data_IF_808066710006
#
_entry.id   IF_808066710006
#
_cell.length_a   1.000
_cell.length_b   1.000
_cell.length_c   1.000
_cell.angle_alpha   90.00
_cell.angle_beta   90.00
_cell.angle_gamma   90.00
#
_symmetry.space_group_name_H-M   'P 1'
#
loop_
_entity.id
_entity.type
_entity.pdbx_description
1 polymer ?
#
# COMPACT_ATOMS: atom_id res chain seq x y z
N UNK A 1 22.47 29.81 12.24
CA UNK A 1 22.89 29.26 10.72
C UNK A 1 22.71 27.43 10.74
N UNK A 2 22.70 26.39 11.77
CA UNK A 2 21.87 25.20 11.75
C UNK A 2 20.42 25.07 12.08
N UNK A 3 19.78 25.77 12.96
CA UNK A 3 18.75 26.02 13.05
C UNK A 3 17.95 25.97 12.03
N UNK A 4 18.44 26.94 11.58
CA UNK A 4 17.72 27.76 10.10
C UNK A 4 17.43 26.55 8.93
N UNK A 5 18.58 26.00 8.73
CA UNK A 5 18.60 24.73 7.65
C UNK A 5 17.27 23.32 8.13
N UNK A 6 17.72 23.22 9.55
CA UNK A 6 16.44 22.24 9.95
C UNK A 6 14.52 22.78 9.98
N UNK A 7 14.50 23.78 10.16
CA UNK A 7 13.27 24.49 9.92
C UNK A 7 12.74 24.40 8.54
N UNK A 8 14.04 25.17 7.12
CA UNK A 8 13.47 25.23 6.23
C UNK A 8 13.38 23.10 5.50
N UNK A 9 13.91 22.45 6.22
CA UNK A 9 13.95 21.35 5.84
C UNK A 9 12.47 20.23 6.11
N UNK A 10 12.10 20.61 7.28
CA UNK A 10 10.81 20.23 7.99
C UNK A 10 9.65 21.10 7.14
N UNK A 11 9.86 22.46 7.00
CA UNK A 11 8.59 23.09 6.01
C UNK A 11 8.61 22.36 4.75
N UNK A 12 9.77 22.14 3.94
CA UNK A 12 9.54 21.34 2.62
C UNK A 12 8.71 19.90 2.95
N UNK A 13 9.26 19.20 3.77
CA UNK A 13 9.16 18.18 4.10
C UNK A 13 7.34 17.74 4.58
N UNK A 14 6.77 18.63 5.62
CA UNK A 14 5.62 18.59 5.05
C UNK A 14 4.84 19.42 3.85
N UNK A 15 5.36 20.23 2.97
CA UNK A 15 4.75 20.94 1.90
C UNK A 15 4.67 19.19 1.18
N UNK A 16 5.50 19.03 0.71
CA UNK A 16 5.85 17.89 0.01
C UNK A 16 4.27 16.72 0.95
N UNK A 17 4.29 16.42 1.18
CA UNK A 17 3.30 15.53 2.43
C UNK A 17 1.88 15.88 2.06
N UNK A 18 1.63 16.77 2.50
CA UNK A 18 0.63 17.81 1.74
C UNK A 18 0.49 17.71 0.48
N UNK A 19 1.39 17.60 -0.40
CA UNK A 19 0.85 17.68 -1.83
C UNK A 19 0.69 16.19 -2.38
N UNK A 20 1.46 15.34 -1.85
CA UNK A 20 1.44 13.87 -2.39
C UNK A 20 -0.09 13.56 -1.83
N UNK A 21 -0.60 13.92 -0.48
CA UNK A 21 -1.87 13.33 0.28
C UNK A 21 -2.88 13.73 -0.88
N UNK A 22 -3.01 14.95 -0.65
CA UNK A 22 -3.82 15.67 -1.29
C UNK A 22 -3.91 15.39 -2.92
N UNK A 23 -3.24 15.24 -3.36
CA UNK A 23 -2.73 14.63 -5.07
C UNK A 23 -3.53 12.92 -5.36
N UNK A 24 -3.60 12.29 -4.13
CA UNK A 24 -3.94 10.83 -3.64
C UNK A 24 -5.37 10.84 -3.43
N UNK A 25 -5.76 11.57 -2.65
CA UNK A 25 -7.22 11.87 -2.32
C UNK A 25 -7.97 12.28 -3.89
N UNK A 26 -7.41 13.50 -4.26
CA UNK A 26 -8.26 13.67 -5.59
C UNK A 26 -8.38 12.68 -6.54
N UNK A 27 -7.15 12.02 -6.70
CA UNK A 27 -7.09 10.88 -7.92
C UNK A 27 -8.45 9.60 -7.39
N UNK A 28 -8.44 9.29 -6.04
CA UNK A 28 -9.28 8.61 -5.55
C UNK A 28 -10.67 9.05 -4.89
N UNK A 29 -11.05 10.23 -5.30
CA UNK A 29 -11.94 10.58 -5.84
C UNK A 29 -12.74 10.42 -6.78
N UNK A 30 -11.92 11.17 -8.03
CA UNK A 30 -12.43 11.11 -9.55
C UNK A 30 -12.19 9.28 -9.89
N UNK A 31 -11.25 8.47 -9.62
CA UNK A 31 -11.72 6.84 -9.75
C UNK A 31 -13.20 6.49 -8.70
N UNK A 32 -13.24 7.02 -7.97
CA UNK A 32 -14.38 6.71 -7.31
C UNK A 32 -16.08 7.35 -8.34
N UNK A 33 -15.85 8.72 -8.58
CA UNK A 33 -16.72 9.26 -9.52
C UNK A 33 -16.88 8.37 -10.86
N UNK A 34 -15.24 8.03 -11.28
CA UNK A 34 -15.80 7.30 -12.98
C UNK A 34 -16.18 6.06 -12.59
N UNK A 35 -16.11 5.36 -11.65
CA UNK A 35 -17.24 3.95 -11.35
C UNK A 35 -18.52 3.89 -11.12
N UNK A 36 -18.95 4.92 -10.75
CA UNK A 36 -20.33 5.54 -10.30
C UNK A 36 -21.16 5.85 -11.69
N UNK A 37 -20.13 6.79 -12.67
CA UNK A 37 -20.63 6.99 -13.72
C UNK A 37 -20.77 5.98 -15.27
N UNK A 38 -19.72 5.04 -14.83
CA UNK A 38 -19.63 3.96 -16.43
C UNK A 38 -19.76 2.73 -15.71
N UNK A 39 -20.05 2.38 -14.76
CA UNK A 39 -20.40 1.27 -13.96
C UNK A 39 -21.86 0.68 -13.96
N UNK A 40 -22.57 1.92 -13.59
CA UNK A 40 -24.27 1.91 -13.30
C UNK A 40 -24.91 1.61 -14.12
N UNK A 41 -24.58 2.28 -15.78
CA UNK A 41 -25.00 2.00 -16.84
C UNK A 41 -25.31 0.48 -17.68
N UNK A 42 -23.51 -0.27 -16.98
CA UNK A 42 -23.27 -1.73 -17.52
C UNK A 42 -24.69 -2.43 -16.62
N UNK A 43 -25.18 -2.48 -15.67
CA UNK A 43 -25.97 -2.88 -14.97
C UNK A 43 -27.40 -3.43 -15.83
N UNK A 44 -27.74 -1.76 -16.42
CA UNK A 44 -28.92 -1.86 -17.46
C UNK A 44 -28.67 -2.21 -18.55
N UNK A 45 -27.71 -2.50 -19.20
CA UNK A 45 -27.21 -3.43 -20.48
C UNK A 45 -27.81 -4.96 -20.37
N UNK A 46 -27.65 -5.66 -18.95
CA UNK A 46 -28.24 -6.97 -18.55
C UNK A 46 -26.90 -7.68 -18.78
N UNK A 47 -25.78 -7.16 -18.96
CA UNK A 47 -24.14 -7.51 -18.95
C UNK A 47 -23.91 -7.60 -17.11
N UNK A 48 -24.28 -8.72 -16.34
CA UNK A 48 -24.35 -7.99 -14.92
C UNK A 48 -22.91 -8.66 -14.25
N UNK A 49 -22.27 -10.04 -14.70
CA UNK A 49 -21.50 -10.64 -14.90
C UNK A 49 -19.97 -9.91 -15.04
N UNK A 50 -19.89 -9.50 -16.32
CA UNK A 50 -19.07 -8.35 -16.56
C UNK A 50 -18.89 -7.15 -16.05
N UNK A 51 -19.96 -6.59 -15.89
CA UNK A 51 -20.08 -5.08 -14.88
C UNK A 51 -19.75 -5.55 -13.84
N UNK A 52 -20.12 -6.67 -13.00
CA UNK A 52 -19.38 -6.83 -11.47
C UNK A 52 -18.07 -6.96 -11.78
N UNK A 53 -17.65 -7.59 -12.19
CA UNK A 53 -16.01 -7.77 -12.75
C UNK A 53 -15.40 -6.48 -12.76
N UNK A 54 -15.43 -5.81 -13.67
CA UNK A 54 -15.57 -4.10 -13.78
C UNK A 54 -15.35 -3.56 -12.47
N UNK A 55 -16.42 -3.12 -11.89
CA UNK A 55 -16.76 -2.82 -10.77
C UNK A 55 -15.88 -3.22 -9.71
N UNK A 56 -15.68 -4.58 -9.80
CA UNK A 56 -14.70 -5.08 -8.57
C UNK A 56 -13.79 -4.69 -8.63
N UNK A 57 -12.83 -4.99 -10.06
CA UNK A 57 -11.40 -4.25 -10.37
C UNK A 57 -10.81 -2.67 -10.25
N UNK A 58 -12.35 -1.54 -10.47
CA UNK A 58 -11.73 -0.30 -10.45
C UNK A 58 -12.53 0.01 -9.09
N UNK A 59 -13.12 -1.14 -8.45
CA UNK A 59 -13.24 -0.64 -6.54
C UNK A 59 -11.98 -0.89 -6.07
N UNK A 60 -11.22 -2.42 -5.97
CA UNK A 60 -9.96 -2.66 -6.02
C UNK A 60 -8.75 -1.55 -5.67
N UNK A 61 -8.78 -0.79 -6.97
CA UNK A 61 -8.15 -0.04 -7.75
C UNK A 61 -8.21 1.30 -6.44
N UNK A 62 -9.68 1.96 -6.31
CA UNK A 62 -9.72 2.93 -5.41
C UNK A 62 -9.43 2.71 -3.97
N UNK A 63 -9.93 1.67 -3.47
CA UNK A 63 -9.19 1.14 -2.22
C UNK A 63 -8.15 1.57 -1.48
N UNK A 64 -7.29 1.13 -3.15
CA UNK A 64 -5.70 0.63 -3.10
C UNK A 64 -5.06 2.08 -2.77
N UNK A 65 -5.66 2.75 -3.70
CA UNK A 65 -5.46 4.89 -3.36
C UNK A 65 -5.86 5.15 -1.88
N UNK A 66 -6.85 5.17 -1.54
CA UNK A 66 -6.94 5.09 -0.29
C UNK A 66 -6.31 4.52 1.03
N UNK A 67 -5.85 3.60 0.31
CA UNK A 67 -4.87 2.96 1.37
C UNK A 67 -3.51 3.46 1.08
N UNK A 68 -3.10 4.18 0.32
CA UNK A 68 -1.64 4.53 0.06
C UNK A 68 -2.04 6.28 0.49
N UNK A 69 -3.24 6.98 0.44
CA UNK A 69 -3.22 8.37 1.80
C UNK A 69 -3.38 7.78 3.25
N UNK A 70 -3.55 6.81 3.93
CA UNK A 70 -3.94 6.18 4.97
C UNK A 70 -2.71 5.95 5.41
N UNK A 71 -1.33 5.06 4.43
CA UNK A 71 0.18 4.58 4.60
C UNK A 71 0.79 6.17 4.91
N UNK A 72 0.69 7.37 3.80
CA UNK A 72 1.24 8.15 3.68
C UNK A 72 0.61 9.41 5.12
N UNK A 73 0.17 9.19 5.76
CA UNK A 73 -0.46 9.87 6.62
C UNK A 73 -0.25 9.69 8.01
N UNK A 74 -0.60 7.96 8.23
CA UNK A 74 -0.14 7.65 8.95
C UNK A 74 1.87 7.47 9.44
N UNK A 75 2.37 7.65 8.61
CA UNK A 75 3.99 7.92 8.70
C UNK A 75 4.10 9.44 8.77
N UNK A 76 3.11 10.37 8.70
CA UNK A 76 3.31 11.64 9.10
C UNK A 76 3.45 11.69 10.54
N UNK A 77 2.29 10.88 11.34
CA UNK A 77 1.92 10.83 12.94
C UNK A 77 3.26 10.36 13.72
N UNK A 78 3.78 9.61 12.75
CA UNK A 78 5.01 8.76 13.68
C UNK A 78 6.56 9.54 14.00
N UNK A 79 5.99 10.82 12.81
CA UNK A 79 7.57 11.82 13.48
C UNK A 79 8.44 11.61 13.44
N UNK A 80 8.84 10.77 13.51
CA UNK A 80 10.39 9.75 14.58
C UNK A 80 10.76 8.47 13.73
N UNK A 81 11.70 8.22 12.81
CA UNK A 81 12.21 7.03 12.10
C UNK A 81 12.32 5.91 12.88
N UNK A 82 11.23 5.31 13.70
CA UNK A 82 11.32 4.38 14.28
C UNK A 82 11.06 2.93 12.95
N UNK A 83 12.20 1.68 13.28
CA UNK A 83 12.27 0.77 12.05
C UNK A 83 10.81 0.41 11.81
N UNK A 84 10.16 0.09 13.12
CA UNK A 84 8.93 -1.06 13.03
C UNK A 84 8.09 -0.17 12.55
N UNK A 85 7.02 1.09 12.31
CA UNK A 85 6.53 1.46 11.07
C UNK A 85 6.76 1.48 9.78
N UNK A 86 8.07 1.68 9.77
CA UNK A 86 8.64 1.34 8.26
C UNK A 86 8.30 0.34 7.73
N UNK A 87 8.69 -0.53 8.37
CA UNK A 87 8.88 -1.94 7.76
C UNK A 87 7.03 -2.63 8.32
N UNK A 88 6.08 -2.03 8.94
CA UNK A 88 4.76 -2.05 8.73
C UNK A 88 4.09 -1.49 7.34
N UNK A 89 4.51 -0.04 6.94
CA UNK A 89 4.82 0.24 5.95
C UNK A 89 5.22 -0.34 4.32
N UNK A 90 6.02 -1.35 4.70
CA UNK A 90 6.78 -2.32 3.74
C UNK A 90 5.93 -3.18 3.67
N UNK A 91 5.43 -3.76 4.76
CA UNK A 91 4.27 -4.68 4.26
C UNK A 91 3.20 -4.71 3.93
N UNK A 92 2.50 -3.67 4.17
CA UNK A 92 1.37 -3.35 4.04
C UNK A 92 1.23 -2.80 2.39
N UNK A 93 2.27 -2.43 1.68
CA UNK A 93 2.86 -1.86 0.36
C UNK A 93 2.76 -3.05 -0.40
N UNK A 94 3.41 -4.41 -0.19
CA UNK A 94 4.02 -5.70 -0.82
C UNK A 94 2.71 -6.45 -1.12
N UNK A 95 1.99 -6.33 0.53
CA UNK A 95 0.19 -7.02 0.35
C UNK A 95 -0.51 -6.45 -0.51
N UNK A 96 -0.44 -5.32 -0.47
CA UNK A 96 -0.85 -4.40 -1.65
C UNK A 96 -0.95 -4.70 -3.03
N UNK A 97 0.37 -5.20 -3.24
CA UNK A 97 0.52 -5.16 -4.64
C UNK A 97 0.29 -6.58 -5.16
N UNK A 98 0.13 -7.53 -4.55
CA UNK A 98 -0.06 -8.82 -4.42
C UNK A 98 -1.58 -9.26 -4.58
N UNK A 99 -2.66 -8.51 -3.85
CA UNK A 99 -3.96 -8.46 -4.44
C UNK A 99 -4.20 -7.28 -5.79
N UNK A 100 -3.14 -6.62 -6.19
CA UNK A 100 -3.58 -6.11 -7.38
C UNK A 100 -3.83 -7.13 -8.87
N UNK A 101 -1.95 -7.75 -8.56
CA UNK A 101 -1.88 -8.32 -9.55
C UNK A 101 -2.37 -9.96 -9.58
N UNK A 102 -3.02 -10.37 -8.44
CA UNK A 102 -3.95 -11.49 -8.38
C UNK A 102 -5.21 -11.32 -9.32
N UNK A 103 -6.05 -10.03 -8.82
CA UNK A 103 -7.06 -9.36 -9.52
C UNK A 103 -6.59 -9.42 -11.12
N UNK A 104 -5.51 -8.83 -11.19
CA UNK A 104 -5.37 -8.60 -13.27
C UNK A 104 -5.36 -10.31 -13.52
N UNK A 105 -4.31 -10.44 -13.17
CA UNK A 105 -4.15 -12.39 -13.58
C UNK A 105 -5.33 -12.97 -13.39
N UNK A 106 -6.44 -12.99 -12.68
CA UNK A 106 -7.71 -13.69 -12.67
C UNK A 106 -8.58 -12.87 -13.77
N UNK A 107 -8.49 -11.52 -14.34
CA UNK A 107 -9.04 -11.00 -15.10
C UNK A 107 -8.66 -11.39 -16.56
N UNK A 108 -7.29 -12.11 -16.88
CA UNK A 108 -6.47 -12.23 -18.18
C UNK A 108 -6.15 -13.90 -18.30
N UNK A 109 -6.88 -14.28 -16.85
CA UNK A 109 -7.35 -15.76 -17.49
C UNK A 109 -7.86 -16.53 -18.51
N UNK A 110 -7.44 -17.14 -19.48
CA UNK A 110 -8.33 -17.77 -20.78
C UNK A 110 -8.15 -16.49 -22.27
N UNK A 111 -7.15 -15.71 -22.11
CA UNK A 111 -7.00 -14.53 -23.96
C UNK A 111 -5.49 -15.24 -24.15
N UNK A 112 -5.63 -15.33 -25.41
CA UNK A 112 -4.56 -15.72 -26.59
C UNK A 112 -2.97 -15.22 -26.01
N UNK A 113 -2.29 -16.13 -25.77
CA UNK A 113 -0.82 -15.81 -24.81
C UNK A 113 -1.07 -15.80 -23.56
N UNK A 114 -1.89 -16.08 -22.95
CA UNK A 114 -1.87 -16.27 -21.23
C UNK A 114 -0.68 -17.24 -20.68
N UNK A 115 0.00 -17.99 -21.78
CA UNK A 115 1.10 -18.93 -20.54
C UNK A 115 2.47 -18.05 -20.73
N UNK A 116 2.68 -17.50 -21.33
CA UNK A 116 4.35 -16.57 -21.10
C UNK A 116 3.85 -15.79 -20.28
N UNK A 117 2.44 -14.43 -20.04
CA UNK A 117 2.62 -14.01 -19.25
C UNK A 117 1.83 -14.90 -17.72
N UNK A 118 1.56 -15.89 -17.50
CA UNK A 118 1.05 -16.64 -16.29
C UNK A 118 2.49 -17.12 -15.76
N UNK A 119 3.40 -17.02 -16.39
CA UNK A 119 4.44 -17.62 -15.87
C UNK A 119 5.24 -16.63 -15.36
N UNK A 120 5.33 -15.26 -15.68
CA UNK A 120 5.79 -14.22 -15.22
C UNK A 120 5.28 -13.74 -14.16
N UNK A 121 3.66 -13.82 -14.48
CA UNK A 121 3.31 -13.44 -13.18
C UNK A 121 3.15 -14.33 -11.80
N UNK A 122 2.91 -15.72 -12.14
CA UNK A 122 3.61 -16.84 -10.97
C UNK A 122 5.22 -16.32 -10.29
N UNK A 123 5.88 -15.67 -10.88
CA UNK A 123 7.02 -15.69 -10.56
C UNK A 123 6.81 -13.92 -9.81
N UNK A 124 6.12 -13.04 -10.30
CA UNK A 124 5.89 -12.04 -9.73
C UNK A 124 5.30 -12.21 -8.41
N UNK A 125 4.10 -12.74 -8.27
CA UNK A 125 3.69 -12.63 -7.30
C UNK A 125 4.73 -14.29 -6.28
N UNK A 126 5.26 -15.11 -6.60
CA UNK A 126 6.10 -15.31 -5.86
C UNK A 126 7.17 -14.70 -5.23
N UNK A 127 7.98 -14.15 -6.12
CA UNK A 127 9.11 -13.12 -5.31
C UNK A 127 7.85 -11.84 -4.54
N UNK A 128 7.26 -11.27 -4.69
CA UNK A 128 6.18 -10.56 -3.76
C UNK A 128 6.07 -11.06 -2.45
N UNK A 129 5.54 -12.02 -2.66
CA UNK A 129 5.20 -13.18 -1.48
C UNK A 129 6.49 -13.40 -0.29
N UNK A 130 7.50 -14.24 -1.11
CA UNK A 130 9.11 -13.74 -0.71
C UNK A 130 9.34 -12.76 0.01
N UNK A 131 9.15 -11.51 -0.59
CA UNK A 131 9.45 -10.32 0.26
C UNK A 131 8.31 -9.87 1.58
N UNK A 132 6.97 -10.47 0.89
CA UNK A 132 6.48 -10.13 2.30
C UNK A 132 7.06 -10.84 3.24
N UNK A 133 7.61 -12.42 3.47
CA UNK A 133 8.03 -13.03 4.56
C UNK A 133 9.57 -12.65 5.04
N UNK A 134 10.29 -12.15 4.43
CA UNK A 134 11.68 -10.96 4.77
C UNK A 134 10.99 -10.06 5.32
N UNK A 135 10.39 -9.42 4.99
CA UNK A 135 9.71 -7.50 5.95
C UNK A 135 8.99 -8.72 7.53
N UNK A 136 8.04 -9.82 7.45
CA UNK A 136 7.78 -9.98 8.32
C UNK A 136 8.78 -10.77 9.76
N UNK A 137 9.62 -11.42 9.25
CA UNK A 137 10.91 -12.06 9.90
C UNK A 137 11.61 -11.08 10.31
N UNK A 138 12.03 -9.40 9.43
CA UNK A 138 12.87 -8.47 10.13
C UNK A 138 12.20 -7.46 11.33
N UNK A 139 10.57 -7.61 11.15
CA UNK A 139 9.82 -6.90 12.08
C UNK A 139 9.94 -7.94 13.24
N UNK A 140 9.91 -9.33 13.32
CA UNK A 140 10.05 -10.06 14.51
C UNK A 140 10.99 -10.00 15.17
N UNK A 141 12.48 -9.75 14.13
CA UNK A 141 13.62 -9.65 14.90
C UNK A 141 13.94 -8.72 15.46
N UNK A 142 13.37 -7.41 15.09
CA UNK A 142 13.26 -6.16 15.48
C UNK A 142 12.30 -6.19 16.85
N UNK A 143 11.56 -6.03 17.13
CA UNK A 143 9.98 -6.22 18.15
C UNK A 143 11.25 -7.66 19.32
N UNK A 144 11.79 -8.88 18.74
CA UNK A 144 12.19 -9.48 20.03
C UNK A 144 13.49 -8.42 20.40
N UNK A 145 14.72 -7.99 19.55
CA UNK A 145 15.70 -7.03 20.02
C UNK A 145 15.24 -6.44 21.30
N UNK A 146 13.68 -5.44 21.10
CA UNK A 146 13.34 -4.74 21.82
C UNK A 146 13.21 -5.25 23.25
N UNK A 147 12.47 -6.50 23.67
CA UNK A 147 12.18 -7.49 24.58
C UNK A 147 13.07 -7.37 25.38
N UNK A 148 14.83 -7.43 25.05
CA UNK A 148 15.95 -7.87 25.35
C UNK A 148 16.50 -7.38 26.31
N UNK A 149 16.45 -5.81 26.30
CA UNK A 149 16.54 -4.57 27.24
C UNK A 149 15.50 -4.80 28.75
N UNK A 150 15.58 -6.17 29.42
CA UNK A 150 14.51 -5.46 31.30
C UNK A 150 15.69 -4.35 31.51
N UNK A 151 15.55 -3.26 32.66
CA UNK A 151 16.01 -2.85 33.36
C UNK A 151 16.40 -3.78 34.08
N UNK A 152 18.33 -3.49 34.05
CA UNK A 152 19.25 -3.86 34.68
C UNK A 152 19.64 -3.02 36.04
N UNK A 153 19.25 -2.49 36.79
CA UNK A 153 19.23 -1.58 38.17
C UNK A 153 17.92 -0.75 38.21
N UNK A 154 17.54 -1.38 39.22
CA UNK A 154 16.83 -0.44 41.03
C UNK A 154 17.18 -1.83 42.10
N UNK A 155 18.22 -2.18 41.91
CA UNK A 155 18.58 -2.77 43.37
C UNK A 155 19.58 -2.30 43.67
N UNK A 156 19.75 -1.58 45.01
CA UNK A 156 20.54 -0.86 46.45
C UNK A 156 20.72 0.88 45.76
N UNK A 157 20.17 1.84 46.83
CA UNK A 157 20.75 1.76 47.73
C UNK A 157 19.72 2.60 48.58
#
# INVERSE_FOLDING_TARGET
MKKDALYWAEWAERGIYWAVGTLLIVVAVIFLIFIVVEGFPLYFKGEFATATIKLFDQALLTLMLAQVVYTTVAFLKVGTLQVEPILVVGIIASVRRILVLTAVVAGTAGKVGATLTFRQDMVEIGLLSLTVLILAVAIYLVRKSKSFLPSGEDGNA
#
